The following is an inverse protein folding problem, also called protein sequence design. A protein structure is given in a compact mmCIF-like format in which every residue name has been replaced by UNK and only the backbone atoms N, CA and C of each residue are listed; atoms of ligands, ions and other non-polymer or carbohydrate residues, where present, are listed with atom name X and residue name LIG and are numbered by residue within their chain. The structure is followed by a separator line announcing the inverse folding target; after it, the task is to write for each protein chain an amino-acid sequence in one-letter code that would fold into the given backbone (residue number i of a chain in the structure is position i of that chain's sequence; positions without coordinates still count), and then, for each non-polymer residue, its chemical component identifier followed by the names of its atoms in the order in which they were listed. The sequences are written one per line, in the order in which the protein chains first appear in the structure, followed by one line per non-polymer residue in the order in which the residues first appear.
data_IF_039789761266
#
_entry.id   IF_039789761266
#
_cell.length_a   1.000
_cell.length_b   1.000
_cell.length_c   1.000
_cell.angle_alpha   90.00
_cell.angle_beta   90.00
_cell.angle_gamma   90.00
#
_symmetry.space_group_name_H-M   'P 1'
#
loop_
_entity.id
_entity.type
_entity.pdbx_description
1 polymer ?
#
# COMPACT_ATOMS: atom_id res chain seq x y z
N UNK A 1 -18.53 4.33 12.52
CA UNK A 1 -18.52 4.98 14.15
C UNK A 1 -17.48 6.16 13.66
N UNK A 2 -16.39 6.12 13.18
CA UNK A 2 -15.37 7.27 13.41
C UNK A 2 -15.90 8.14 11.78
N UNK A 3 -16.48 8.09 10.73
CA UNK A 3 -16.77 8.88 9.86
C UNK A 3 -17.45 10.20 9.89
N UNK A 4 -18.35 10.23 11.40
CA UNK A 4 -18.36 11.58 11.13
C UNK A 4 -17.28 12.47 12.18
N UNK A 5 -16.39 11.82 12.64
CA UNK A 5 -15.04 12.28 13.24
C UNK A 5 -14.41 12.75 12.75
N UNK A 6 -14.24 12.42 11.07
CA UNK A 6 -12.94 13.27 9.93
C UNK A 6 -13.41 14.54 9.66
N UNK A 7 -12.43 15.21 9.46
CA UNK A 7 -12.34 16.55 9.47
C UNK A 7 -12.36 16.72 7.88
N UNK A 8 -13.25 17.64 7.46
CA UNK A 8 -13.73 18.30 6.00
C UNK A 8 -12.19 18.00 5.12
N UNK A 9 -11.84 17.41 3.78
CA UNK A 9 -10.79 18.24 3.32
C UNK A 9 -9.30 17.32 3.79
N UNK A 10 -10.00 16.11 4.85
CA UNK A 10 -8.91 15.05 5.35
C UNK A 10 -8.12 14.50 4.07
N UNK A 11 -7.21 13.22 4.42
CA UNK A 11 -6.86 12.64 3.94
C UNK A 11 -6.57 11.16 4.17
N UNK A 12 -6.68 10.10 3.99
CA UNK A 12 -7.26 8.60 4.11
C UNK A 12 -6.32 8.02 2.91
N UNK A 13 -5.60 7.44 3.37
CA UNK A 13 -4.25 6.08 2.67
C UNK A 13 -4.26 5.02 3.78
N UNK A 14 -5.26 3.99 2.96
CA UNK A 14 -5.13 2.70 3.45
C UNK A 14 -4.34 1.87 3.18
N UNK A 15 -3.42 0.82 3.07
CA UNK A 15 -2.50 -0.57 3.51
C UNK A 15 -3.25 -1.63 2.91
N UNK A 16 -2.77 -1.67 1.30
CA UNK A 16 -2.95 -2.92 0.81
C UNK A 16 -1.27 -4.13 0.77
N UNK A 17 -1.09 -4.37 -0.77
CA UNK A 17 0.13 -5.35 -0.44
C UNK A 17 0.29 -5.59 -2.05
N UNK A 18 1.47 -5.60 -2.79
CA UNK A 18 1.49 -6.06 -3.85
C UNK A 18 1.11 -7.38 -4.38
N UNK A 19 0.72 -8.53 -3.52
CA UNK A 19 0.13 -9.56 -3.13
C UNK A 19 -1.50 -9.55 -3.87
N UNK A 20 -2.16 -8.44 -3.67
CA UNK A 20 -2.91 -8.37 -4.49
C UNK A 20 -2.96 -8.27 -6.16
N UNK A 21 -2.07 -8.41 -6.55
CA UNK A 21 -1.79 -8.18 -7.97
C UNK A 21 -1.14 -9.49 -8.62
N UNK A 22 -0.37 -9.62 -7.89
CA UNK A 22 0.61 -11.19 -7.83
C UNK A 22 0.11 -12.11 -7.27
N UNK A 23 0.28 -13.32 -7.33
CA UNK A 23 0.20 -14.59 -6.41
C UNK A 23 1.15 -15.22 -5.85
N UNK A 24 1.06 -15.74 -4.49
CA UNK A 24 2.20 -16.51 -4.38
C UNK A 24 1.60 -17.66 -3.01
N UNK A 25 2.15 -18.85 -2.86
CA UNK A 25 1.17 -20.09 -2.20
C UNK A 25 1.19 -19.68 -1.16
N UNK A 26 0.11 -20.13 0.07
CA UNK A 26 0.26 -19.30 1.17
C UNK A 26 -0.32 -18.36 1.73
N UNK A 27 -0.84 -17.30 0.60
CA UNK A 27 -0.98 -15.81 0.82
C UNK A 27 -2.55 -15.85 0.51
N UNK A 28 -3.18 -16.29 0.14
CA UNK A 28 -4.18 -16.41 -0.28
C UNK A 28 -5.61 -15.50 0.94
N UNK A 29 -5.60 -16.21 2.13
CA UNK A 29 -6.60 -15.19 2.59
C UNK A 29 -5.85 -13.70 3.21
N UNK A 30 -4.53 -13.51 3.38
CA UNK A 30 -4.37 -12.40 3.38
C UNK A 30 -4.09 -11.73 2.53
N UNK A 31 -4.46 -12.06 1.35
CA UNK A 31 -4.33 -10.60 -0.49
C UNK A 31 -5.64 -11.08 -0.21
N UNK A 32 -7.17 -11.51 -0.09
CA UNK A 32 -8.09 -11.55 0.15
C UNK A 32 -8.18 -10.36 0.93
N UNK A 33 -8.25 -10.25 2.40
CA UNK A 33 -8.36 -9.44 3.43
C UNK A 33 -8.05 -7.92 2.73
N UNK A 34 -6.81 -8.32 1.85
CA UNK A 34 -5.94 -6.78 1.22
C UNK A 34 -6.97 -6.64 0.22
N UNK A 35 -6.99 -7.02 -0.75
CA UNK A 35 -8.28 -7.08 -2.04
C UNK A 35 -9.55 -6.03 -1.16
N UNK A 36 -10.21 -6.76 -0.17
CA UNK A 36 -10.78 -5.98 0.77
C UNK A 36 -10.73 -4.44 0.73
N UNK A 37 -9.73 -3.92 1.38
CA UNK A 37 -9.07 -3.01 1.85
C UNK A 37 -9.17 -2.25 0.39
N UNK A 38 -8.92 -2.27 -0.65
CA UNK A 38 -8.54 -2.24 -1.92
C UNK A 38 -9.95 -1.28 -2.56
N UNK A 39 -11.23 -2.09 -2.49
CA UNK A 39 -12.53 -2.22 -2.74
C UNK A 39 -13.18 -0.80 -1.71
N UNK A 40 -12.79 -1.31 -0.11
CA UNK A 40 -13.40 0.10 0.71
C UNK A 40 -13.21 0.93 0.13
N UNK A 41 -11.48 1.28 0.27
CA UNK A 41 -10.99 2.53 -0.33
C UNK A 41 -11.80 3.25 -1.33
N UNK A 42 -12.10 2.51 -2.47
CA UNK A 42 -12.59 2.81 -3.08
C UNK A 42 -14.41 3.86 -2.98
N UNK A 43 -14.92 2.90 -2.28
CA UNK A 43 -16.05 3.30 -1.68
C UNK A 43 -16.27 4.26 -0.61
N UNK A 44 -15.14 4.55 0.02
CA UNK A 44 -14.36 6.02 1.20
C UNK A 44 -14.20 7.10 -0.10
N UNK A 45 -13.80 6.75 -1.17
CA UNK A 45 -13.54 7.89 -2.01
C UNK A 45 -14.74 8.31 -2.22
N UNK A 46 -15.88 7.51 -2.75
CA UNK A 46 -16.92 7.74 -3.53
C UNK A 46 -17.79 8.93 -2.15
N UNK A 47 -17.83 8.32 -0.97
CA UNK A 47 -18.79 8.59 -0.14
C UNK A 47 -18.57 9.62 0.68
N UNK A 48 -17.13 9.98 0.93
CA UNK A 48 -16.58 11.14 1.36
C UNK A 48 -16.25 12.35 0.26
N UNK A 49 -15.87 12.20 -0.73
CA UNK A 49 -15.74 13.14 -1.81
C UNK A 49 -16.25 14.45 -1.58
N UNK A 50 -17.76 14.44 -1.57
CA UNK A 50 -18.40 15.48 -1.33
C UNK A 50 -17.96 16.51 0.30
N UNK A 51 -17.38 15.72 1.22
CA UNK A 51 -16.22 16.59 2.00
C UNK A 51 -15.27 17.17 1.67
N UNK A 52 -14.58 16.66 0.42
CA UNK A 52 -13.22 17.14 -0.11
C UNK A 52 -12.33 16.31 0.57
N UNK A 53 -12.40 15.27 1.42
CA UNK A 53 -12.05 13.81 1.88
C UNK A 53 -11.70 13.14 0.47
N UNK A 54 -9.83 13.06 0.58
CA UNK A 54 -9.54 11.46 -0.40
C UNK A 54 -8.82 10.76 0.18
N UNK A 55 -9.46 9.16 -0.43
CA UNK A 55 -9.34 8.11 -0.06
C UNK A 55 -8.18 7.24 -1.01
N UNK A 56 -6.63 7.19 -0.66
CA UNK A 56 -6.04 5.98 -1.55
C UNK A 56 -5.19 4.99 -0.72
N UNK A 57 -5.09 4.28 -1.82
CA UNK A 57 -4.58 2.81 -1.70
C UNK A 57 -2.89 2.84 -1.69
N UNK A 58 -1.93 2.72 -0.66
CA UNK A 58 -0.38 2.18 -1.36
C UNK A 58 -0.67 0.60 -0.99
N UNK A 59 -0.04 0.29 -1.84
CA UNK A 59 0.48 -1.18 -2.27
C UNK A 59 1.88 -1.80 -2.22
N UNK A 60 2.39 -1.94 -0.52
CA UNK A 60 3.91 -1.97 -0.36
C UNK A 60 4.61 -3.54 -1.43
N UNK A 61 5.20 -3.13 -2.03
CA UNK A 61 5.94 -4.97 -2.48
C UNK A 61 6.62 -5.47 -1.12
N UNK A 62 7.99 -6.05 -1.18
CA UNK A 62 8.64 -6.94 -0.54
C UNK A 62 9.62 -5.63 0.51
N UNK A 63 9.43 -5.66 1.83
CA UNK A 63 10.02 -4.41 2.25
C UNK A 63 10.22 -5.34 3.69
N UNK A 64 11.76 -4.82 4.17
CA UNK A 64 12.79 -5.12 5.22
C UNK A 64 11.86 -4.76 6.66
N UNK A 65 10.70 -5.71 6.92
CA UNK A 65 10.00 -5.10 8.34
C UNK A 65 10.15 -6.01 9.18
N UNK A 66 9.40 -5.99 10.17
CA UNK A 66 9.73 -7.03 11.15
C UNK A 66 8.05 -7.58 10.32
N UNK A 67 7.22 -7.65 9.47
CA UNK A 67 6.10 -8.73 8.56
C UNK A 67 7.22 -9.88 8.71
N UNK A 68 5.77 -10.75 8.72
CA UNK A 68 6.19 -12.30 9.30
C UNK A 68 7.64 -12.36 9.51
N UNK A 69 7.70 -11.68 10.85
CA UNK A 69 8.99 -12.21 11.29
C UNK A 69 10.34 -11.86 11.10
N UNK A 70 9.97 -10.70 10.50
CA UNK A 70 11.10 -10.19 9.50
C UNK A 70 11.80 -11.05 8.23
N UNK A 71 10.82 -11.81 7.79
CA UNK A 71 11.29 -12.86 6.82
C UNK A 71 12.19 -12.57 5.60
N UNK A 72 12.08 -11.48 4.86
CA UNK A 72 12.37 -10.50 4.22
C UNK A 72 13.58 -9.75 4.64
N UNK A 73 13.93 -9.21 5.64
CA UNK A 73 14.96 -8.63 6.54
C UNK A 73 16.04 -9.33 6.53
N UNK A 74 15.44 -10.85 7.12
CA UNK A 74 16.53 -11.17 7.86
C UNK A 74 16.95 -13.03 7.34
N UNK A 75 16.23 -13.22 5.83
CA UNK A 75 16.43 -14.74 5.70
C UNK A 75 17.35 -14.41 4.21
N UNK A 76 18.97 -14.31 3.63
CA UNK A 76 19.57 -13.69 2.42
C UNK A 76 18.37 -14.25 1.09
N UNK A 77 18.22 -15.68 1.56
CA UNK A 77 17.76 -16.38 0.49
C UNK A 77 16.16 -16.01 -0.35
N UNK A 78 15.56 -15.15 0.65
CA UNK A 78 14.27 -14.35 0.69
C UNK A 78 14.57 -13.15 0.21
N UNK A 79 15.39 -12.39 0.76
CA UNK A 79 15.50 -11.24 0.24
C UNK A 79 16.10 -11.30 -0.96
N UNK A 80 17.27 -11.98 -1.64
CA UNK A 80 17.41 -12.22 -2.89
C UNK A 80 16.39 -12.71 -3.70
N UNK A 81 15.85 -13.75 -3.64
CA UNK A 81 14.56 -13.89 -4.77
C UNK A 81 13.70 -12.73 -4.76
N UNK A 82 13.01 -11.86 -3.59
CA UNK A 82 12.38 -10.55 -4.02
C UNK A 82 13.26 -9.75 -4.68
N UNK A 83 14.55 -9.68 -4.52
CA UNK A 83 15.59 -8.56 -5.26
C UNK A 83 15.46 -9.04 -6.38
N UNK A 84 16.03 -10.01 -7.23
CA UNK A 84 15.73 -10.38 -8.65
C UNK A 84 14.63 -10.49 -9.62
N UNK A 85 13.08 -10.18 -8.79
CA UNK A 85 11.91 -10.29 -9.42
C UNK A 85 11.48 -8.40 -9.03
N UNK A 86 12.54 -7.81 -8.53
CA UNK A 86 11.98 -6.34 -8.42
C UNK A 86 13.13 -5.44 -9.81
N UNK A 87 12.23 -4.73 -10.23
CA UNK A 87 13.19 -4.23 -11.64
C UNK A 87 14.69 -3.07 -10.67
N UNK A 88 13.96 -2.42 -9.58
CA UNK A 88 15.52 -1.77 -9.03
C UNK A 88 16.63 -2.69 -8.49
N UNK A 89 16.07 -3.70 -8.66
CA UNK A 89 17.07 -5.27 -8.29
C UNK A 89 17.71 -4.82 -6.60
N UNK A 90 16.86 -4.75 -5.82
CA UNK A 90 16.68 -4.58 -4.46
C UNK A 90 15.20 -4.95 -3.78
N UNK A 91 14.97 -5.21 -3.12
CA UNK A 91 13.85 -5.52 -1.89
C UNK A 91 13.59 -3.61 -1.26
N UNK A 92 11.99 -3.68 -1.03
CA UNK A 92 12.54 -1.29 -0.24
C UNK A 92 12.95 -2.05 0.99
N UNK A 93 12.63 -0.54 1.29
CA UNK A 93 12.93 -0.18 3.18
C UNK A 93 12.18 0.50 3.29
N UNK A 94 11.80 0.66 4.83
CA UNK A 94 10.93 1.11 5.64
C UNK A 94 10.49 2.94 5.37
N UNK A 95 11.77 3.29 4.09
CA UNK A 95 11.73 5.16 3.79
C UNK A 95 11.57 4.65 2.23
N UNK A 96 11.49 3.80 1.86
CA UNK A 96 11.01 4.18 0.65
C UNK A 96 9.69 3.83 0.10
N UNK A 97 8.48 3.62 0.96
CA UNK A 97 7.24 3.82 1.54
C UNK A 97 6.90 4.80 1.74
N UNK A 98 7.61 5.28 3.61
CA UNK A 98 6.96 6.95 4.18
C UNK A 98 6.64 8.02 3.50
N UNK A 99 8.40 8.34 2.57
CA UNK A 99 7.45 9.71 1.63
C UNK A 99 6.83 9.90 0.27
N UNK A 100 6.03 8.80 0.05
CA UNK A 100 5.01 8.59 -0.77
C UNK A 100 3.59 8.21 -0.12
N UNK A 101 3.64 8.00 1.08
CA UNK A 101 2.57 8.12 2.36
C UNK A 101 2.56 9.29 2.81
N UNK A 102 3.80 10.05 3.06
CA UNK A 102 3.40 12.01 3.25
C UNK A 102 3.21 12.64 2.09
N UNK A 103 3.20 12.38 0.80
CA UNK A 103 2.87 12.84 -0.53
C UNK A 103 1.37 12.72 -0.72
N UNK A 104 0.68 11.73 -0.07
CA UNK A 104 -0.42 11.36 -0.60
C UNK A 104 -1.31 12.61 0.29
N UNK A 105 -0.66 12.41 1.50
CA UNK A 105 -1.08 13.40 2.48
C UNK A 105 -1.31 14.62 2.96
N UNK A 106 -0.57 15.06 1.72
CA UNK A 106 -0.50 16.75 1.89
C UNK A 106 -1.42 17.73 0.88
N UNK A 107 -2.33 18.79 1.51
CA UNK A 107 -2.96 19.32 0.90
C UNK A 107 -2.83 19.71 -1.03
N UNK A 108 -1.55 19.48 -1.12
CA UNK A 108 -1.71 19.98 -2.70
C UNK A 108 -1.50 18.68 -3.59
N UNK A 109 -1.80 17.43 -2.94
CA UNK A 109 -2.75 16.21 -3.89
C UNK A 109 -4.17 15.82 -3.70
N UNK A 110 -4.51 17.00 -2.98
CA UNK A 110 -6.00 17.25 -3.23
C UNK A 110 -6.60 16.50 -4.37
N UNK A 111 -6.32 16.05 -5.38
CA UNK A 111 -7.26 15.75 -6.50
C UNK A 111 -6.78 14.44 -6.84
N UNK A 112 -6.04 13.31 -6.27
CA UNK A 112 -5.50 11.99 -5.83
C UNK A 112 -6.37 11.36 -5.04
N UNK A 113 -7.63 10.82 -5.48
CA UNK A 113 -8.37 9.82 -5.36
C UNK A 113 -8.98 9.12 -5.80
N UNK A 114 -9.49 7.50 -4.91
CA UNK A 114 -9.49 6.32 -5.37
C UNK A 114 -8.25 5.65 -5.91
N UNK A 115 -7.44 6.00 -5.76
CA UNK A 115 -5.89 5.21 -6.40
C UNK A 115 -5.68 4.27 -5.58
N UNK A 116 -5.45 3.00 -6.33
CA UNK A 116 -4.16 1.93 -5.89
C UNK A 116 -2.96 2.16 -6.54
N UNK A 117 -2.51 2.78 -5.34
CA UNK A 117 -0.57 3.02 -6.02
C UNK A 117 0.37 2.02 -4.99
N UNK A 118 1.24 1.39 -6.06
CA UNK A 118 1.51 0.24 -5.80
C UNK A 118 3.44 1.00 -5.66
N UNK A 119 4.19 0.85 -4.86
CA UNK A 119 5.56 1.03 -4.26
C UNK A 119 5.97 0.29 -3.95
N UNK A 120 7.03 -0.56 -5.11
CA UNK A 120 7.62 -1.89 -5.29
C UNK A 120 8.63 -1.90 -5.41
N UNK A 121 9.14 -0.87 -6.49
CA UNK A 121 10.54 -0.78 -6.73
C UNK A 121 10.14 -1.32 -8.18
N UNK A 122 8.84 -1.97 -8.85
CA UNK A 122 8.81 -2.57 -9.72
C UNK A 122 8.75 -3.86 -9.39
N UNK A 123 8.33 -4.80 -8.38
CA UNK A 123 8.36 -5.55 -7.95
C UNK A 123 7.27 -6.40 -9.06
N UNK A 124 7.82 -7.90 -9.70
CA UNK A 124 6.98 -8.62 -11.05
C UNK A 124 6.02 -7.83 -11.91
N UNK A 125 6.78 -6.90 -12.42
CA UNK A 125 6.41 -6.46 -14.13
C UNK A 125 7.43 -6.81 -15.33
#
# INVERSE_FOLDING_TARGET
ALLPLLADKGRIVNFSSGLTRVSFPGFSAYSAAKGAVEILTLYMAKELGSRGITANTVAPGAIETDFLGGAVRDTPNYNDAFANITALGRVGLPDDIGPMVASLLRPDNHWVTAQRIEVSGGQSI
#
